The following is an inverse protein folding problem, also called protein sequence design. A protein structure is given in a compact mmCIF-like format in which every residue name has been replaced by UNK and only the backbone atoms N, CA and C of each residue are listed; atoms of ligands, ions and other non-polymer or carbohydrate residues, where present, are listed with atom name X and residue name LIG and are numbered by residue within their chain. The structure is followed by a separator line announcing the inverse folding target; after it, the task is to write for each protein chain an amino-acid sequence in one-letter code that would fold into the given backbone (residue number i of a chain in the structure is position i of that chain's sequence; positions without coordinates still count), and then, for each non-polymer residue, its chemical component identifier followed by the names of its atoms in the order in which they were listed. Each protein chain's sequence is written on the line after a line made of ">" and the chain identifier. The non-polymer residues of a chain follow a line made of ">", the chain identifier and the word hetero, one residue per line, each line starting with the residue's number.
data_IF_958369569307
#
_entry.id   IF_958369569307
#
_cell.length_a   1.000
_cell.length_b   1.000
_cell.length_c   1.000
_cell.angle_alpha   90.00
_cell.angle_beta   90.00
_cell.angle_gamma   90.00
#
_symmetry.space_group_name_H-M   'P 1'
#
loop_
_entity.id
_entity.type
_entity.pdbx_description
1 polymer ?
#
# COMPACT_ATOMS: atom_id res chain seq x y z
N UNK A 1 -3.40 -4.67 22.77
CA UNK A 1 -3.07 -3.60 21.51
C UNK A 1 -4.47 -3.85 20.50
N UNK A 2 -5.08 -2.69 19.97
CA UNK A 2 -6.19 -2.84 19.31
C UNK A 2 -6.67 -3.69 18.67
N UNK A 3 -7.74 -3.84 18.45
CA UNK A 3 -8.85 -5.13 17.79
C UNK A 3 -9.43 -3.97 16.79
N UNK A 4 -9.84 -4.23 15.72
CA UNK A 4 -10.65 -3.32 15.02
C UNK A 4 -10.44 -3.30 13.48
N UNK A 5 -10.99 -2.37 12.58
CA UNK A 5 -10.94 -2.33 11.15
C UNK A 5 -10.02 -1.13 10.60
N UNK A 6 -9.25 -1.47 9.68
CA UNK A 6 -8.15 -0.60 9.69
C UNK A 6 -8.44 0.18 7.88
N UNK A 7 -8.89 1.05 7.12
CA UNK A 7 -9.46 1.58 6.14
C UNK A 7 -8.10 2.23 5.39
N UNK A 8 -7.34 1.43 4.46
CA UNK A 8 -6.10 2.22 4.19
C UNK A 8 -6.93 2.51 2.55
N UNK A 9 -6.22 3.88 1.91
CA UNK A 9 -6.96 4.88 0.89
C UNK A 9 -5.36 4.65 0.25
N UNK A 10 -5.48 3.94 -1.30
CA UNK A 10 -4.54 3.90 -1.85
C UNK A 10 -4.76 4.99 -2.81
N UNK A 11 -4.30 6.58 -2.79
CA UNK A 11 -4.42 7.66 -3.61
C UNK A 11 -3.65 7.54 -4.97
N UNK A 12 -2.15 7.66 -4.83
CA UNK A 12 -1.72 7.69 -5.33
C UNK A 12 0.29 7.58 -5.53
N UNK A 13 0.85 7.42 -6.50
CA UNK A 13 2.35 7.13 -6.73
C UNK A 13 2.82 8.53 -6.63
N UNK A 14 4.33 9.33 -6.31
CA UNK A 14 4.96 10.27 -6.50
C UNK A 14 6.69 9.79 -6.47
N UNK A 15 6.94 10.64 -7.74
CA UNK A 15 8.38 10.37 -8.11
C UNK A 15 9.12 8.96 -8.17
N UNK A 16 8.45 7.75 -8.58
CA UNK A 16 8.62 6.64 -8.67
C UNK A 16 10.25 6.31 -9.73
N UNK A 17 10.69 6.30 -8.96
CA UNK A 17 12.85 6.47 -9.68
C UNK A 17 12.60 5.13 -10.83
N UNK A 18 12.88 5.95 -12.09
CA UNK A 18 13.29 4.97 -13.22
C UNK A 18 11.95 4.15 -14.26
N UNK A 19 10.86 5.14 -13.92
CA UNK A 19 9.62 5.01 -15.02
C UNK A 19 9.87 5.35 -16.08
N UNK A 20 11.23 6.18 -16.30
CA UNK A 20 11.59 6.42 -17.97
C UNK A 20 11.61 5.10 -18.63
N UNK A 21 12.26 4.08 -18.12
CA UNK A 21 12.33 2.55 -19.36
C UNK A 21 11.31 2.27 -19.44
N UNK A 22 10.10 2.80 -18.72
CA UNK A 22 8.82 1.88 -18.54
C UNK A 22 7.64 2.21 -19.84
N UNK A 23 7.91 1.90 -20.79
CA UNK A 23 7.39 1.30 -21.94
C UNK A 23 6.39 0.49 -21.50
N UNK A 24 4.79 0.42 -21.19
CA UNK A 24 4.08 -1.18 -21.06
C UNK A 24 4.97 -1.58 -19.70
N UNK A 25 4.59 -1.16 -18.53
CA UNK A 25 4.15 -1.58 -17.26
C UNK A 25 3.01 -0.81 -16.35
N UNK A 26 2.36 -2.13 -16.56
CA UNK A 26 0.83 -1.92 -16.27
C UNK A 26 1.38 -2.63 -14.34
N UNK A 27 1.63 -1.15 -13.59
CA UNK A 27 1.74 -0.73 -12.09
C UNK A 27 0.26 -1.59 -11.70
N UNK A 28 0.68 -2.28 -10.56
CA UNK A 28 0.00 -2.30 -9.33
C UNK A 28 0.28 -2.62 -7.79
N UNK A 29 -0.61 -2.37 -7.41
CA UNK A 29 -0.04 -2.34 -5.43
C UNK A 29 -0.19 -3.41 -4.86
N UNK A 30 0.20 -4.22 -4.38
CA UNK A 30 -0.32 -5.25 -3.26
C UNK A 30 -0.04 -4.73 -1.77
N UNK A 31 -0.90 -4.58 -0.94
CA UNK A 31 -1.46 -4.23 0.24
C UNK A 31 -0.90 -5.19 1.39
N UNK A 32 -0.53 -5.52 2.27
CA UNK A 32 -0.61 -6.65 2.97
C UNK A 32 -0.20 -6.33 4.73
N UNK A 33 -0.94 -6.93 5.55
CA UNK A 33 -1.16 -6.91 7.01
C UNK A 33 -1.55 -8.01 7.22
N UNK A 34 -1.04 -8.60 8.42
CA UNK A 34 -1.08 -9.75 9.14
C UNK A 34 -2.10 -11.12 8.31
N UNK A 35 -1.08 -11.10 7.09
CA UNK A 35 -1.02 -12.50 6.41
C UNK A 35 -2.72 -11.73 5.38
N UNK A 36 -3.44 -10.86 5.46
CA UNK A 36 -4.90 -10.04 4.38
C UNK A 36 -3.48 -9.40 3.29
N UNK A 37 -4.10 -10.04 2.15
CA UNK A 37 -3.07 -9.29 0.75
C UNK A 37 -4.57 -8.80 0.22
N UNK A 38 -4.41 -7.37 -0.37
CA UNK A 38 -5.07 -6.95 -1.62
C UNK A 38 -4.33 -6.31 -2.62
N UNK A 39 -4.98 -6.61 -3.52
CA UNK A 39 -4.11 -6.04 -4.67
C UNK A 39 -5.09 -5.08 -5.55
N UNK A 40 -4.50 -3.93 -5.69
CA UNK A 40 -5.13 -2.86 -6.30
C UNK A 40 -5.45 -3.18 -7.77
N UNK A 41 -6.51 -2.46 -8.93
CA UNK A 41 -6.23 -2.50 -10.04
C UNK A 41 -4.76 -1.60 -10.91
N UNK A 42 -4.64 -2.56 -11.86
CA UNK A 42 -3.44 -2.04 -12.65
C UNK A 42 -3.74 -1.18 -13.49
N UNK A 43 -2.54 -0.50 -13.63
CA UNK A 43 -2.79 1.11 -13.94
C UNK A 43 -1.81 1.17 -15.50
N UNK A 44 -2.74 1.62 -16.27
CA UNK A 44 -2.26 1.61 -17.60
C UNK A 44 -1.38 2.56 -18.00
N UNK A 45 -0.80 2.85 -18.89
CA UNK A 45 -0.08 4.66 -19.22
C UNK A 45 -0.15 5.53 -18.18
N UNK A 46 0.17 5.20 -16.62
CA UNK A 46 0.25 6.19 -15.76
C UNK A 46 1.59 7.33 -15.82
N UNK A 47 2.78 6.81 -16.52
CA UNK A 47 3.47 7.15 -15.98
C UNK A 47 4.40 7.57 -15.01
N UNK A 48 5.42 8.48 -14.15
CA UNK A 48 5.73 8.76 -13.47
C UNK A 48 5.03 8.77 -12.04
N UNK A 49 3.95 9.02 -12.00
CA UNK A 49 2.93 9.25 -11.30
C UNK A 49 1.73 8.48 -11.54
N UNK A 50 1.16 7.60 -10.72
CA UNK A 50 0.00 6.33 -10.89
C UNK A 50 -1.25 7.16 -9.94
N UNK A 51 -2.27 6.81 -10.25
CA UNK A 51 -3.66 7.48 -9.60
C UNK A 51 -4.20 6.14 -9.59
N UNK A 52 -4.57 5.48 -8.66
CA UNK A 52 -5.62 4.59 -7.86
C UNK A 52 -7.05 4.94 -7.48
N UNK A 53 -6.77 5.26 -7.15
CA UNK A 53 -7.72 5.87 -5.59
C UNK A 53 -8.85 4.89 -5.54
N UNK A 54 -8.53 4.14 -4.99
CA UNK A 54 -9.05 2.66 -4.19
C UNK A 54 -8.63 2.64 -2.68
N UNK A 55 -9.70 2.49 -2.12
CA UNK A 55 -10.08 1.85 -0.63
C UNK A 55 -9.88 0.31 -0.30
N UNK A 56 -9.47 -0.12 0.81
CA UNK A 56 -9.36 -1.21 1.39
C UNK A 56 -9.39 -1.94 2.83
N UNK A 57 -10.00 -2.69 3.25
CA UNK A 57 -10.67 -2.83 4.68
C UNK A 57 -9.68 -4.16 5.04
N UNK A 58 -8.83 -3.61 6.22
CA UNK A 58 -7.54 -4.85 6.56
C UNK A 58 -8.65 -5.13 8.57
N UNK A 59 -9.01 -6.24 8.85
CA UNK A 59 -8.91 -6.45 9.64
C UNK A 59 -7.68 -6.49 10.53
N UNK A 60 -7.47 -5.76 11.44
CA UNK A 60 -6.41 -5.57 12.58
C UNK A 60 -6.12 -7.03 13.69
N UNK A 61 -5.39 -7.82 13.02
CA UNK A 61 -4.89 -8.93 14.19
C UNK A 61 -3.90 -8.72 15.69
N UNK A 62 -4.31 -9.46 16.47
CA UNK A 62 -3.50 -9.34 17.42
C UNK A 62 -2.15 -9.77 17.37
N UNK A 63 -1.45 -8.35 17.26
CA UNK A 63 -0.16 -8.39 17.60
C UNK A 63 0.98 -7.17 17.10
N UNK A 64 2.30 -6.68 16.99
CA UNK A 64 2.80 -5.86 16.12
C UNK A 64 2.74 -6.51 14.79
N UNK A 65 1.64 -5.51 14.04
CA UNK A 65 2.08 -5.83 12.77
C UNK A 65 2.28 -4.51 11.89
N UNK A 66 2.76 -4.50 10.53
CA UNK A 66 2.88 -3.34 9.67
C UNK A 66 1.95 -3.32 8.23
N UNK A 67 1.67 -2.62 7.90
CA UNK A 67 1.45 -2.14 6.56
C UNK A 67 2.37 -2.64 5.60
N UNK A 68 2.95 -3.71 4.86
CA UNK A 68 3.22 -3.80 4.08
C UNK A 68 2.82 -3.16 2.40
N UNK A 69 3.57 -2.48 1.90
CA UNK A 69 3.24 -1.96 0.74
C UNK A 69 4.34 -2.52 -0.78
N UNK A 70 3.68 -3.19 -1.68
CA UNK A 70 4.99 -3.42 -2.50
C UNK A 70 4.20 -3.16 -3.95
N UNK A 71 4.62 -2.41 -5.06
CA UNK A 71 4.34 -2.10 -6.20
C UNK A 71 5.10 -2.70 -7.04
N UNK A 72 4.67 -3.66 -8.13
CA UNK A 72 4.71 -4.56 -9.03
C UNK A 72 4.22 -4.10 -10.13
N UNK A 73 4.99 -4.86 -11.16
CA UNK A 73 4.61 -4.66 -12.86
C UNK A 73 4.29 -6.08 -13.18
N UNK A 74 3.91 -6.50 -14.56
CA UNK A 74 4.27 -7.31 -15.47
C UNK A 74 3.91 -8.98 -14.56
N UNK A 75 4.88 -9.55 -14.51
CA UNK A 75 4.94 -11.25 -13.53
C UNK A 75 5.39 -10.88 -12.01
N UNK A 76 4.88 -9.49 -11.53
CA UNK A 76 5.06 -9.67 -10.49
C UNK A 76 6.22 -8.87 -9.96
N UNK A 77 6.99 -8.41 -10.65
CA UNK A 77 8.74 -7.77 -10.75
C UNK A 77 8.48 -6.18 -9.84
N UNK A 78 8.96 -6.19 -9.04
CA UNK A 78 9.52 -5.34 -8.05
C UNK A 78 9.78 -3.55 -8.10
N UNK A 79 8.86 -3.06 -8.53
CA UNK A 79 9.52 -1.61 -8.57
C UNK A 79 9.78 -0.77 -7.27
N UNK A 80 9.16 -1.04 -6.30
CA UNK A 80 9.33 -0.52 -4.72
C UNK A 80 8.39 -0.91 -3.39
N UNK A 81 9.05 -0.45 -2.48
CA UNK A 81 8.11 -1.24 -1.15
C UNK A 81 8.60 -0.14 -0.11
N UNK A 82 7.23 -0.29 0.98
CA UNK A 82 7.24 0.48 2.16
C UNK A 82 6.69 -0.35 2.72
N UNK A 83 7.45 -0.08 4.20
CA UNK A 83 6.81 -1.15 5.30
C UNK A 83 6.42 -0.03 6.52
N UNK A 84 5.07 0.15 6.78
CA UNK A 84 4.47 1.29 7.88
C UNK A 84 4.32 0.87 9.50
N UNK A 85 4.68 0.25 10.77
CA UNK A 85 4.67 -0.34 11.46
C UNK A 85 3.22 0.28 11.83
N UNK A 86 1.98 -0.49 12.11
CA UNK A 86 0.58 -0.08 12.48
C UNK A 86 1.21 0.56 14.10
N UNK A 87 1.81 0.51 14.99
CA UNK A 87 2.31 1.08 16.02
C UNK A 87 2.24 2.67 16.14
N UNK A 88 2.97 2.64 14.84
CA UNK A 88 2.65 4.68 14.84
C UNK A 88 1.54 5.21 14.66
N UNK A 89 0.21 4.66 14.32
CA UNK A 89 -0.67 4.95 14.31
C UNK A 89 -2.15 4.79 15.62
N UNK A 90 -1.30 4.02 16.55
CA UNK A 90 -1.86 3.41 17.38
C UNK A 90 -1.42 4.28 19.06
N UNK A 91 -0.41 4.99 18.48
CA UNK A 91 0.66 5.85 19.55
C UNK A 91 -0.41 7.18 19.53
N UNK A 92 -0.51 7.67 18.27
CA UNK A 92 -1.44 9.17 18.01
C UNK A 92 -2.86 8.73 18.45
N UNK A 93 -3.30 8.00 18.52
CA UNK A 93 -5.09 8.31 19.22
C UNK A 93 -5.13 7.98 20.95
N UNK A 94 -3.86 8.57 20.87
CA UNK A 94 -3.84 9.05 22.86
C UNK A 94 -3.91 10.69 22.58
N UNK A 95 -5.44 11.23 21.95
CA UNK A 95 -5.97 12.20 22.43
C UNK A 95 -6.84 12.04 23.91
N UNK A 96 -5.97 12.61 24.52
CA UNK A 96 -6.09 13.75 26.24
C UNK A 96 -7.95 13.37 26.69
N UNK A 97 -7.76 13.20 27.49
CA UNK A 97 -9.51 12.78 28.24
C UNK A 97 -10.30 14.35 28.04
#
# INVERSE_FOLDING_TARGET
>A
MPHGTMEVELIKSHDLNDVETFGKSDPFVNLTIGGQKHRSKTIHDGGKSLVWNESFLFEIPHGPEALEVHILHGADEAMGSLTIPLSKFFAERQIAP
#
